data_IF_535981437441
#
_entry.id   IF_535981437441
#
_cell.length_a   1.000
_cell.length_b   1.000
_cell.length_c   1.000
_cell.angle_alpha   90.00
_cell.angle_beta   90.00
_cell.angle_gamma   90.00
#
_symmetry.space_group_name_H-M   'P 1'
#
loop_
_entity.id
_entity.type
_entity.pdbx_description
1 polymer ?
#
# COMPACT_ATOMS: atom_id res chain seq x y z
N UNK A 1 -4.43 -17.32 1.69
CA UNK A 1 -5.25 -17.29 0.11
C UNK A 1 -5.56 -16.26 -0.20
N UNK A 2 -5.13 -15.57 -1.33
CA UNK A 2 -5.81 -14.43 -1.57
C UNK A 2 -7.06 -14.54 -2.02
N UNK A 3 -8.27 -13.79 -1.66
CA UNK A 3 -9.57 -13.89 -2.31
C UNK A 3 -10.27 -12.73 -3.15
N UNK A 4 -9.06 -11.82 -3.16
CA UNK A 4 -9.76 -10.63 -3.97
C UNK A 4 -8.26 -9.76 -4.65
N UNK A 5 -8.79 -8.89 -5.64
CA UNK A 5 -7.65 -7.88 -6.26
C UNK A 5 -7.91 -6.86 -6.10
N UNK A 6 -7.36 -6.07 -5.70
CA UNK A 6 -7.27 -4.38 -5.70
C UNK A 6 -6.63 -3.68 -6.73
N UNK A 7 -7.02 -3.02 -8.16
CA UNK A 7 -6.55 -2.38 -8.77
C UNK A 7 -5.97 -1.31 -8.12
N UNK A 8 -4.54 -0.65 -8.06
CA UNK A 8 -4.48 0.81 -7.49
C UNK A 8 -3.71 1.58 -9.06
N UNK A 9 -4.23 2.69 -8.96
CA UNK A 9 -4.53 3.76 -10.20
C UNK A 9 -4.60 5.37 -9.67
N UNK A 10 -3.20 5.61 -8.93
CA UNK A 10 -3.01 6.77 -7.76
C UNK A 10 -1.85 7.70 -8.22
N UNK A 11 -2.31 8.91 -8.46
CA UNK A 11 -1.06 9.89 -8.89
C UNK A 11 -1.17 11.01 -7.33
N UNK A 12 -0.08 10.79 -6.57
CA UNK A 12 -0.04 10.98 -5.26
C UNK A 12 0.43 12.44 -5.07
N UNK A 13 0.10 13.81 -4.52
CA UNK A 13 0.91 14.52 -3.94
C UNK A 13 2.27 14.23 -3.15
N UNK A 14 3.04 15.29 -3.58
CA UNK A 14 4.59 15.59 -2.99
C UNK A 14 3.84 15.66 -1.12
N UNK A 15 4.71 15.01 -0.41
CA UNK A 15 4.33 14.87 0.94
C UNK A 15 3.00 14.52 1.47
N UNK A 16 2.35 13.58 0.58
CA UNK A 16 0.66 13.42 1.44
C UNK A 16 0.86 12.08 1.24
N UNK A 17 -0.38 11.87 2.23
CA UNK A 17 -0.39 10.04 1.96
C UNK A 17 -1.78 9.83 1.51
N UNK A 18 -2.33 8.78 0.89
CA UNK A 18 -3.62 8.81 -0.14
C UNK A 18 -3.36 7.30 0.66
N UNK A 19 -5.02 7.11 0.71
CA UNK A 19 -5.88 5.83 1.86
C UNK A 19 -6.83 5.48 0.92
N UNK A 20 -7.05 3.89 0.15
CA UNK A 20 -8.11 3.54 -0.02
C UNK A 20 -9.07 4.14 0.70
N UNK A 21 -10.57 4.06 -0.09
CA UNK A 21 -11.68 4.34 0.30
C UNK A 21 -12.32 3.39 0.99
N UNK A 22 -12.20 2.15 0.74
CA UNK A 22 -12.72 1.01 1.17
C UNK A 22 -11.73 0.23 2.17
N UNK A 23 -12.54 0.19 3.40
CA UNK A 23 -11.02 -0.60 4.22
C UNK A 23 -11.34 -2.25 3.48
N UNK A 24 -10.39 -3.21 3.72
CA UNK A 24 -10.46 -4.56 3.94
C UNK A 24 -10.62 -5.40 4.69
N UNK A 25 -11.36 -6.11 4.61
CA UNK A 25 -11.80 -6.89 6.25
C UNK A 25 -10.59 -7.93 5.95
N UNK A 26 -10.10 -8.26 7.03
CA UNK A 26 -8.61 -8.79 6.79
C UNK A 26 -8.71 -10.06 8.21
N UNK A 27 -8.19 -10.89 8.24
CA UNK A 27 -8.64 -12.00 9.24
C UNK A 27 -6.90 -12.00 9.90
N UNK A 28 -6.54 -12.62 10.98
CA UNK A 28 -5.48 -13.01 11.38
C UNK A 28 -4.61 -14.48 10.76
N UNK A 29 -3.64 -13.79 10.14
CA UNK A 29 -2.75 -15.26 9.83
C UNK A 29 -2.50 -14.90 8.28
N UNK A 30 -4.18 -14.09 7.45
CA UNK A 30 -3.82 -13.97 6.07
C UNK A 30 -2.66 -13.28 5.60
N UNK A 31 -2.67 -13.67 4.53
CA UNK A 31 -1.21 -12.80 3.66
C UNK A 31 -1.47 -12.20 2.67
N UNK A 32 -1.50 -10.30 2.98
CA UNK A 32 -1.51 -10.02 1.69
C UNK A 32 -0.15 -9.18 0.98
N UNK A 33 -0.57 -9.40 -0.38
CA UNK A 33 0.14 -8.98 -1.53
C UNK A 33 0.25 -7.57 -2.16
N UNK A 34 1.28 -6.91 -2.20
CA UNK A 34 1.15 -5.51 -2.42
C UNK A 34 2.49 -5.72 -3.66
N UNK A 35 2.24 -5.71 -5.29
CA UNK A 35 2.70 -5.49 -6.15
C UNK A 35 2.47 -4.33 -7.13
N UNK A 36 3.08 -3.13 -7.35
CA UNK A 36 2.89 -2.09 -7.61
C UNK A 36 4.58 -1.58 -8.26
N UNK A 37 4.13 -0.70 -9.08
CA UNK A 37 5.24 -0.42 -9.86
C UNK A 37 4.98 1.51 -9.40
N UNK A 38 5.89 2.43 -9.49
CA UNK A 38 5.61 3.91 -9.85
C UNK A 38 6.78 4.94 -10.43
N UNK A 39 6.10 5.96 -10.70
CA UNK A 39 7.27 6.99 -11.43
C UNK A 39 7.04 8.43 -11.01
N UNK A 40 7.83 8.96 -10.33
CA UNK A 40 9.66 8.61 -11.13
C UNK A 40 10.48 7.41 -10.09
N UNK A 41 11.01 6.46 -11.00
CA UNK A 41 11.63 5.22 -10.24
C UNK A 41 12.85 5.76 -8.89
N UNK A 42 12.57 6.79 -9.00
CA UNK A 42 13.92 7.62 -7.92
C UNK A 42 13.24 8.15 -6.87
N UNK A 43 11.39 7.86 -6.59
CA UNK A 43 10.71 8.30 -5.51
C UNK A 43 10.78 7.37 -4.63
N UNK A 44 10.52 8.37 -3.80
CA UNK A 44 10.44 8.17 -1.97
C UNK A 44 9.30 7.43 -1.76
N UNK A 45 8.43 6.18 -1.57
CA UNK A 45 7.24 6.20 -1.55
C UNK A 45 7.22 4.66 0.03
N UNK A 46 6.33 4.84 0.83
CA UNK A 46 6.38 3.42 1.68
C UNK A 46 4.47 3.18 1.48
N UNK A 47 4.21 1.79 1.44
CA UNK A 47 3.08 1.16 1.37
C UNK A 47 3.54 0.49 1.91
N UNK A 48 1.76 0.25 2.32
CA UNK A 48 1.30 -0.45 3.82
C UNK A 48 -0.27 -0.02 3.62
N UNK A 49 -0.65 -0.19 5.38
CA UNK A 49 -1.98 -0.40 5.54
C UNK A 49 -2.03 0.25 6.93
N UNK A 50 -3.26 1.35 6.89
CA UNK A 50 -3.43 1.73 8.31
C UNK A 50 -4.31 0.68 8.78
N UNK A 51 -3.93 0.12 10.24
CA UNK A 51 -4.27 -0.66 10.51
C UNK A 51 -5.74 -0.18 11.56
N UNK A 52 -6.94 -0.92 12.31
CA UNK A 52 -7.55 -0.84 12.95
C UNK A 52 -7.34 0.59 14.24
N UNK A 53 -6.32 -0.03 14.40
CA UNK A 53 -5.77 1.40 15.44
C UNK A 53 -5.43 2.29 15.19
N UNK A 54 -5.69 2.37 14.33
CA UNK A 54 -4.91 4.30 13.05
C UNK A 54 -3.87 3.62 12.89
N UNK A 55 -3.05 3.21 12.81
CA UNK A 55 -1.38 3.09 13.00
C UNK A 55 -0.65 2.57 11.56
N UNK A 56 0.06 3.49 10.48
CA UNK A 56 0.45 3.14 9.30
C UNK A 56 1.48 2.35 9.52
N UNK A 57 1.19 0.83 9.20
CA UNK A 57 2.45 0.22 8.78
C UNK A 57 3.13 -0.13 7.47
N UNK A 58 4.31 -0.03 7.34
CA UNK A 58 4.65 0.62 5.45
C UNK A 58 5.95 -0.22 5.71
N UNK A 59 6.38 -0.40 4.23
CA UNK A 59 7.45 -0.74 3.80
C UNK A 59 8.13 0.06 2.50
N UNK A 60 9.09 0.79 2.38
CA UNK A 60 9.26 1.21 1.71
C UNK A 60 9.32 0.55 0.40
N UNK A 61 9.13 1.38 -1.23
CA UNK A 61 9.53 0.36 -2.23
C UNK A 61 11.09 1.01 -3.13
N UNK A 62 11.52 0.01 -3.70
CA UNK A 62 13.28 0.56 -4.35
C UNK A 62 12.80 0.56 -5.45
N UNK A 63 13.60 1.16 -6.78
CA UNK A 63 13.88 1.69 -8.29
C UNK A 63 12.65 1.65 -8.69
N UNK A 64 11.45 1.92 -8.31
CA UNK A 64 10.32 2.06 -8.99
C UNK A 64 9.36 0.96 -9.01
N UNK A 65 9.64 0.16 -7.90
CA UNK A 65 8.51 -0.84 -7.88
C UNK A 65 8.85 -1.41 -6.00
N UNK A 66 7.69 -2.32 -5.58
CA UNK A 66 7.75 -2.88 -4.65
C UNK A 66 6.78 -4.14 -5.36
N UNK A 67 7.02 -5.44 -4.22
CA UNK A 67 6.65 -6.38 -4.40
C UNK A 67 6.48 -6.98 -3.45
N UNK A 68 5.87 -7.02 -1.87
CA UNK A 68 6.09 -8.05 -0.76
C UNK A 68 4.76 -8.23 -0.76
N UNK A 69 5.36 -9.60 0.94
CA UNK A 69 3.96 -9.76 1.39
C UNK A 69 3.85 -9.29 2.78
N UNK A 70 2.81 -8.96 3.39
CA UNK A 70 2.60 -8.71 4.75
C UNK A 70 1.20 -9.68 5.82
N UNK A 71 2.28 -10.36 6.41
CA UNK A 71 1.34 -11.00 6.89
C UNK A 71 0.23 -10.35 8.16
N UNK A 72 -0.97 -10.57 8.17
CA UNK A 72 -2.12 -9.96 9.35
C UNK A 72 -1.95 -10.43 10.48
N UNK A 73 -1.78 -9.63 11.47
CA UNK A 73 -1.66 -10.09 13.07
C UNK A 73 -3.03 -10.14 13.50
N UNK A 74 -4.19 -9.21 13.35
CA UNK A 74 -4.80 -9.19 14.29
C UNK A 74 -6.14 -8.91 13.00
N UNK A 75 -7.29 -9.65 13.05
CA UNK A 75 -8.28 -9.64 12.44
C UNK A 75 -9.07 -8.46 12.84
N UNK A 76 -9.24 -7.71 11.26
CA UNK A 76 -10.23 -6.38 11.92
C UNK A 76 -10.19 -5.74 10.26
N UNK A 77 -10.01 -4.50 10.04
CA UNK A 77 -10.04 -3.63 8.76
C UNK A 77 -9.05 -2.64 8.34
N UNK A 78 -8.69 -2.79 7.44
CA UNK A 78 -7.02 -2.27 6.64
C UNK A 78 -7.66 -1.90 5.63
N UNK A 79 -6.91 -0.20 6.24
CA UNK A 79 -7.18 0.56 4.71
C UNK A 79 -5.75 0.45 4.11
N UNK A 80 -5.43 0.15 2.78
CA UNK A 80 -4.04 -0.24 2.03
C UNK A 80 -3.72 1.72 1.60
N UNK A 81 -2.70 2.21 1.91
CA UNK A 81 -2.30 3.57 1.81
C UNK A 81 -0.93 3.78 1.61
N UNK A 82 -0.42 4.78 0.71
CA UNK A 82 0.58 4.86 -0.07
C UNK A 82 0.77 6.60 0.53
N UNK A 83 2.68 6.48 1.02
CA UNK A 83 2.65 7.72 1.41
C UNK A 83 3.89 8.05 0.57
N UNK A 84 4.28 9.51 -0.46
CA UNK A 84 4.90 9.87 -0.91
C UNK A 84 5.41 11.02 -0.06
N UNK A 85 7.16 10.78 -0.14
CA UNK A 85 7.83 11.42 0.86
C UNK A 85 9.08 12.31 -0.22
N UNK A 86 8.40 12.11 -1.45
CA UNK A 86 9.22 12.92 -2.81
C UNK A 86 8.80 14.53 -2.25
N UNK A 87 9.80 15.09 -3.20
CA UNK A 87 9.31 16.55 -3.82
C UNK A 87 8.42 16.81 -4.63
N UNK A 88 8.43 16.02 -5.02
CA UNK A 88 7.30 15.76 -6.21
C UNK A 88 6.18 14.94 -6.47
N UNK A 89 5.11 14.82 -7.16
CA UNK A 89 4.43 14.03 -7.82
C UNK A 89 4.61 12.51 -7.51
N UNK A 90 3.89 11.58 -7.73
CA UNK A 90 4.38 10.30 -7.55
C UNK A 90 3.30 9.64 -8.57
N UNK A 91 3.46 8.87 -9.34
CA UNK A 91 2.01 8.11 -9.83
C UNK A 91 2.43 6.43 -9.48
N UNK A 92 1.22 5.78 -8.84
CA UNK A 92 1.34 4.89 -8.53
C UNK A 92 0.92 3.30 -9.65
N UNK A 93 0.64 2.71 -9.74
CA UNK A 93 0.34 1.51 -10.50
C UNK A 93 0.27 0.10 -10.06
N UNK A 94 -0.89 -0.48 -9.91
CA UNK A 94 -0.56 -1.82 -9.65
C UNK A 94 -1.23 -2.62 -9.10
N UNK A 95 -1.58 -3.77 -8.49
CA UNK A 95 -2.37 -4.34 -7.24
C UNK A 95 -2.20 -5.19 -6.19
N UNK A 96 -2.93 -4.95 -5.26
CA UNK A 96 -2.99 -5.58 -4.06
C UNK A 96 -4.06 -6.75 -3.78
N UNK A 97 -3.41 -7.65 -3.20
CA UNK A 97 -3.73 -8.97 -3.37
C UNK A 97 -4.33 -9.90 -1.82
N UNK A 98 -5.61 -9.57 -1.52
CA UNK A 98 -5.99 -10.19 -0.20
C UNK A 98 -7.34 -10.98 -0.46
#
# INVERSE_FOLDING_TARGET
MTRATSRIEWDIPSGKIMKADTAYSLEADEVVTINCTYSPRTADLDFGFITPDNTFHFTSGSEGSIKTNIQIEDTGKYYFAVRNNTKNSAEVLGYVYY
#
